data_IF_998015291360
#
_entry.id   IF_998015291360
#
_cell.length_a   1.000
_cell.length_b   1.000
_cell.length_c   1.000
_cell.angle_alpha   90.00
_cell.angle_beta   90.00
_cell.angle_gamma   90.00
#
_symmetry.space_group_name_H-M   'P 1'
#
loop_
_entity.id
_entity.type
_entity.pdbx_description
1 polymer ?
#
# COMPACT_ATOMS: atom_id res chain seq x y z
N UNK A 1 -17.77 -2.44 22.52
CA UNK A 1 -16.92 -1.26 22.44
C UNK A 1 -16.70 -0.82 21.05
N UNK A 2 -17.75 -0.14 20.44
CA UNK A 2 -17.66 0.44 19.35
C UNK A 2 -16.54 1.49 18.77
N UNK A 3 -15.17 0.97 18.18
CA UNK A 3 -14.08 1.76 18.07
C UNK A 3 -14.45 2.58 17.06
N UNK A 4 -15.36 2.23 15.95
CA UNK A 4 -15.64 3.34 14.77
C UNK A 4 -15.99 4.15 15.12
N UNK A 5 -16.75 4.72 15.85
CA UNK A 5 -17.45 6.53 16.50
C UNK A 5 -16.25 6.90 17.17
N UNK A 6 -15.54 6.35 17.24
CA UNK A 6 -14.05 6.90 18.26
C UNK A 6 -12.98 7.43 17.46
N UNK A 7 -12.91 6.41 16.49
CA UNK A 7 -11.80 7.25 15.18
C UNK A 7 -12.97 8.39 14.84
N UNK A 8 -14.06 8.27 14.13
CA UNK A 8 -14.83 9.59 13.23
C UNK A 8 -14.40 10.21 14.39
N UNK A 9 -14.83 10.47 15.62
CA UNK A 9 -14.69 11.62 16.74
C UNK A 9 -13.25 12.66 16.62
N UNK A 10 -12.33 11.21 16.32
CA UNK A 10 -10.95 11.94 16.31
C UNK A 10 -10.65 12.37 15.37
N UNK A 11 -11.12 11.82 14.39
CA UNK A 11 -10.80 12.62 13.01
C UNK A 11 -11.69 13.55 12.61
N UNK A 12 -12.92 13.75 12.99
CA UNK A 12 -13.61 14.95 12.67
C UNK A 12 -12.27 16.64 13.29
N UNK A 13 -12.44 16.13 15.21
CA UNK A 13 -11.95 16.59 15.69
C UNK A 13 -10.20 17.30 15.09
N UNK A 14 -9.82 16.88 14.14
CA UNK A 14 -8.32 17.13 13.80
C UNK A 14 -8.77 17.25 12.30
N UNK A 15 -9.61 18.12 11.78
CA UNK A 15 -10.27 18.46 10.69
C UNK A 15 -10.24 17.60 9.49
N UNK A 16 -10.00 16.40 9.92
CA UNK A 16 -9.62 14.85 8.49
C UNK A 16 -7.79 15.48 7.79
N UNK A 17 -7.22 15.96 8.88
CA UNK A 17 -6.10 15.97 8.45
C UNK A 17 -4.66 14.58 8.94
N UNK A 18 -5.90 14.09 9.87
CA UNK A 18 -5.14 12.92 10.56
C UNK A 18 -5.30 11.93 9.80
N UNK A 19 -4.45 11.46 9.31
CA UNK A 19 -4.30 9.75 9.19
C UNK A 19 -4.19 8.85 9.69
N UNK A 20 -4.36 7.17 9.50
CA UNK A 20 -3.95 6.68 10.25
C UNK A 20 -3.21 6.11 11.30
N UNK A 21 -1.62 6.83 11.08
CA UNK A 21 -0.65 6.78 12.20
C UNK A 21 -0.99 8.13 13.16
N UNK A 22 -1.60 9.02 13.08
CA UNK A 22 -1.96 10.50 13.35
C UNK A 22 -3.32 9.91 14.37
N UNK A 23 -4.07 9.53 13.97
CA UNK A 23 -5.00 8.82 14.79
C UNK A 23 -5.05 7.69 15.68
N UNK A 24 -4.14 6.41 15.28
CA UNK A 24 -3.55 5.38 15.95
C UNK A 24 -2.75 6.28 17.36
N UNK A 25 -2.12 7.11 16.91
CA UNK A 25 -1.35 7.92 17.96
C UNK A 25 -2.29 8.44 19.18
N UNK A 26 -3.31 8.80 18.86
CA UNK A 26 -4.06 9.64 19.93
C UNK A 26 -5.42 8.98 20.42
N UNK A 27 -5.32 7.92 19.82
CA UNK A 27 -6.16 6.74 20.82
C UNK A 27 -5.56 6.31 21.89
N UNK A 28 -3.76 5.65 21.35
CA UNK A 28 -3.07 5.13 22.34
C UNK A 28 -2.99 6.19 23.41
N UNK A 29 -2.98 7.65 23.45
CA UNK A 29 -2.86 8.48 24.41
C UNK A 29 -4.08 8.97 25.05
N UNK A 30 -5.61 8.53 24.79
CA UNK A 30 -6.52 8.41 25.04
C UNK A 30 -6.92 6.85 25.87
N UNK A 31 -5.97 5.97 26.22
CA UNK A 31 -5.62 4.68 26.55
C UNK A 31 -6.68 3.70 25.82
N UNK A 32 -6.71 3.45 24.77
CA UNK A 32 -7.18 2.81 23.64
C UNK A 32 -6.43 1.66 23.43
N UNK A 33 -5.89 0.79 23.87
CA UNK A 33 -5.08 -0.28 23.38
C UNK A 33 -5.32 -0.86 22.23
N UNK A 34 -5.31 -0.28 21.22
CA UNK A 34 -5.50 -1.10 19.58
C UNK A 34 -4.19 -1.21 18.89
N UNK A 35 -4.24 -2.02 17.96
CA UNK A 35 -3.06 -2.20 16.87
C UNK A 35 -3.57 -1.22 16.06
N UNK A 36 -2.31 -0.81 15.81
CA UNK A 36 -2.16 0.15 14.25
C UNK A 36 -2.92 -0.58 12.78
N UNK A 37 -2.93 -1.34 12.78
CA UNK A 37 -3.75 -2.29 11.84
C UNK A 37 -5.04 -2.76 11.86
N UNK A 38 -5.81 -2.52 13.13
CA UNK A 38 -6.72 -2.26 13.26
C UNK A 38 -7.52 -0.65 12.81
N UNK A 39 -7.06 0.05 13.47
CA UNK A 39 -7.34 1.60 12.90
C UNK A 39 -7.01 1.63 11.30
N UNK A 40 -6.00 1.42 11.00
CA UNK A 40 -5.96 0.93 9.32
C UNK A 40 -7.27 0.92 8.79
N UNK A 41 -7.60 -0.57 9.08
CA UNK A 41 -8.80 -1.74 8.44
C UNK A 41 -10.22 -0.51 8.93
N UNK A 42 -10.70 -0.43 10.05
CA UNK A 42 -11.40 0.40 10.56
C UNK A 42 -11.48 1.66 9.31
N UNK A 43 -10.73 2.58 9.46
CA UNK A 43 -10.72 4.10 8.60
C UNK A 43 -10.51 3.50 6.95
N UNK A 44 -9.82 2.56 6.56
CA UNK A 44 -10.81 1.67 5.12
C UNK A 44 -11.98 1.96 5.08
N UNK A 45 -12.57 0.75 5.86
CA UNK A 45 -14.11 0.40 5.50
C UNK A 45 -15.05 1.88 5.85
N UNK A 46 -14.41 2.81 6.83
CA UNK A 46 -15.48 4.21 6.51
C UNK A 46 -14.87 4.69 5.44
N UNK A 47 -14.11 4.79 4.63
CA UNK A 47 -13.81 5.68 3.36
C UNK A 47 -12.85 7.12 4.21
N UNK A 48 -12.36 6.84 5.25
CA UNK A 48 -11.89 7.74 5.91
C UNK A 48 -10.00 8.04 5.89
N UNK A 49 -9.83 8.95 4.89
CA UNK A 49 -8.34 9.20 4.70
C UNK A 49 -7.99 10.66 4.71
N UNK A 50 -6.89 10.80 5.24
CA UNK A 50 -5.46 11.54 6.20
C UNK A 50 -5.40 12.34 4.65
N UNK A 51 -5.09 13.65 5.18
CA UNK A 51 -4.34 14.44 4.59
C UNK A 51 -2.97 14.47 4.26
N UNK A 52 -2.21 14.22 2.97
CA UNK A 52 -1.29 13.76 2.78
C UNK A 52 -0.52 15.37 1.56
N UNK A 53 0.48 15.85 2.29
CA UNK A 53 0.79 17.19 1.55
C UNK A 53 2.27 16.46 0.41
N UNK A 54 1.86 17.08 -0.60
CA UNK A 54 2.32 16.52 -2.25
C UNK A 54 2.18 15.35 -3.09
N UNK A 55 2.36 15.76 -4.32
CA UNK A 55 2.04 14.62 -5.38
C UNK A 55 2.83 13.26 -4.57
N UNK A 56 1.94 12.23 -4.84
CA UNK A 56 3.23 10.93 -4.56
C UNK A 56 3.94 11.09 -5.82
N UNK A 57 5.20 11.23 -5.34
CA UNK A 57 6.34 11.06 -6.50
C UNK A 57 6.65 9.85 -7.21
N UNK A 58 6.21 8.99 -7.95
CA UNK A 58 6.62 7.93 -8.84
C UNK A 58 8.14 8.45 -9.44
N UNK A 59 9.25 7.70 -9.06
CA UNK A 59 10.27 8.12 -9.25
C UNK A 59 10.66 7.29 -10.86
N UNK A 60 9.68 6.39 -10.99
CA UNK A 60 10.38 5.15 -11.89
C UNK A 60 8.89 4.56 -12.66
N UNK A 61 8.67 5.03 -13.77
CA UNK A 61 7.62 4.44 -14.68
C UNK A 61 8.72 3.80 -15.73
N UNK A 62 8.79 2.14 -15.75
CA UNK A 62 9.45 1.42 -16.68
C UNK A 62 9.11 1.20 -17.99
N UNK A 63 10.40 2.00 -18.90
CA UNK A 63 9.72 2.19 -20.43
C UNK A 63 10.19 0.54 -20.46
N UNK A 64 9.03 -0.19 -21.34
CA UNK A 64 8.83 -1.13 -21.89
C UNK A 64 9.38 -1.25 -23.19
N UNK A 65 9.73 -0.49 -23.89
CA UNK A 65 10.20 0.13 -24.89
C UNK A 65 11.99 -0.45 -24.97
N UNK A 66 12.89 -0.15 -24.08
CA UNK A 66 13.98 -0.49 -24.00
C UNK A 66 14.64 -2.04 -24.00
N UNK A 67 14.81 -3.06 -24.51
CA UNK A 67 15.41 -4.50 -24.60
C UNK A 67 15.91 -4.74 -22.94
N UNK A 68 15.63 -5.20 -22.04
CA UNK A 68 15.62 -6.01 -20.86
C UNK A 68 17.16 -6.71 -21.29
N UNK A 69 18.09 -5.79 -20.17
CA UNK A 69 19.54 -6.26 -20.60
C UNK A 69 18.98 -7.87 -19.96
N UNK A 70 20.15 -8.91 -20.91
CA UNK A 70 20.33 -10.29 -20.96
C UNK A 70 20.82 -10.58 -19.44
N UNK A 71 19.90 -11.58 -18.89
CA UNK A 71 20.46 -11.92 -17.94
C UNK A 71 21.80 -13.25 -18.25
N UNK A 72 22.99 -13.13 -18.00
CA UNK A 72 24.44 -13.58 -18.24
C UNK A 72 24.46 -14.34 -16.97
N UNK A 73 24.00 -14.57 -16.18
CA UNK A 73 23.80 -15.67 -14.67
C UNK A 73 22.86 -16.92 -15.22
N UNK A 74 21.68 -17.23 -15.65
CA UNK A 74 20.89 -17.87 -16.26
C UNK A 74 20.15 -17.96 -14.72
N UNK A 75 19.66 -17.18 -14.97
CA UNK A 75 18.86 -17.23 -12.96
C UNK A 75 17.61 -17.85 -13.40
N UNK A 76 17.03 -19.12 -12.97
CA UNK A 76 15.53 -19.36 -13.53
C UNK A 76 14.63 -18.75 -11.89
N UNK A 77 13.94 -17.37 -12.83
CA UNK A 77 13.18 -16.33 -11.89
C UNK A 77 11.80 -17.30 -12.19
N UNK A 78 11.97 -18.15 -11.66
CA UNK A 78 10.31 -19.00 -11.73
C UNK A 78 9.86 -18.16 -10.40
N UNK A 79 8.48 -17.69 -9.82
CA UNK A 79 7.54 -17.82 -8.72
C UNK A 79 6.44 -18.17 -8.76
N UNK A 80 6.22 -19.34 -7.93
CA UNK A 80 5.15 -19.59 -7.99
C UNK A 80 3.74 -19.36 -7.71
N UNK A 81 3.32 -18.92 -8.86
CA UNK A 81 1.88 -18.07 -8.39
C UNK A 81 1.02 -18.26 -7.37
N UNK A 82 1.19 -17.65 -6.08
CA UNK A 82 0.10 -17.39 -5.39
C UNK A 82 -0.44 -15.90 -5.60
N UNK A 83 -1.82 -16.17 -6.18
CA UNK A 83 -2.34 -15.09 -6.75
C UNK A 83 -2.51 -13.64 -5.98
N UNK A 84 -1.58 -13.02 -6.40
CA UNK A 84 -1.59 -10.97 -6.04
C UNK A 84 -1.63 -10.66 -7.54
N UNK A 85 -2.56 -9.71 -7.65
CA UNK A 85 -2.78 -8.85 -9.10
C UNK A 85 -1.68 -7.64 -9.18
N UNK A 86 -1.32 -8.05 -10.39
CA UNK A 86 -0.79 -6.60 -11.19
C UNK A 86 0.71 -7.06 -11.51
N UNK A 87 1.52 -8.43 -10.94
CA UNK A 87 2.68 -8.46 -12.10
C UNK A 87 2.67 -9.45 -13.22
N UNK A 88 2.37 -9.05 -14.41
CA UNK A 88 2.66 -9.62 -15.72
C UNK A 88 4.21 -9.37 -15.56
N UNK A 89 4.86 -11.42 -14.55
CA UNK A 89 5.92 -11.77 -15.18
C UNK A 89 5.49 -12.41 -16.32
N UNK A 90 5.78 -11.77 -17.22
CA UNK A 90 5.95 -12.45 -18.82
C UNK A 90 6.81 -13.55 -18.68
N UNK A 91 6.37 -14.96 -18.96
CA UNK A 91 7.46 -15.48 -18.73
C UNK A 91 8.31 -15.18 -19.91
N UNK A 92 9.25 -15.41 -20.56
CA UNK A 92 10.23 -15.27 -21.39
C UNK A 92 9.84 -16.31 -22.53
N UNK A 93 8.81 -16.01 -23.50
CA UNK A 93 9.01 -17.19 -24.65
C UNK A 93 10.21 -17.19 -25.29
N UNK A 94 11.14 -18.28 -24.58
CA UNK A 94 12.34 -19.06 -24.95
C UNK A 94 12.97 -19.06 -26.59
N UNK A 95 11.68 -18.75 -27.54
CA UNK A 95 11.73 -19.19 -28.74
C UNK A 95 11.05 -17.92 -29.42
N UNK A 96 11.54 -17.84 -30.83
CA UNK A 96 11.28 -16.42 -31.99
C UNK A 96 12.04 -15.44 -31.43
N UNK A 97 13.28 -15.42 -31.64
CA UNK A 97 13.93 -14.21 -32.40
C UNK A 97 14.85 -15.26 -33.30
N UNK A 98 14.46 -15.74 -34.39
CA UNK A 98 15.42 -15.41 -35.11
C UNK A 98 15.91 -13.81 -36.18
#
# INVERSE_FOLDING_TARGET
MALKPEIARVFAENFAVYGVRKVWRQMMREGFPIARCTVARLMREMGLAGVIRGKPVRTTISGKAAPCPLDHVNRRFYAQRRTCCGCRISPMSRLLCL
#
